data_IF_690318911946
#
_entry.id   IF_690318911946
#
_cell.length_a   1.000
_cell.length_b   1.000
_cell.length_c   1.000
_cell.angle_alpha   90.00
_cell.angle_beta   90.00
_cell.angle_gamma   90.00
#
_symmetry.space_group_name_H-M   'P 1'
#
loop_
_entity.id
_entity.type
_entity.pdbx_description
1 polymer ?
#
# COMPACT_ATOMS: atom_id res chain seq x y z
N UNK A 1 45.16 36.26 -74.62
CA UNK A 1 46.80 35.65 -75.33
C UNK A 1 47.53 35.53 -73.12
N UNK A 2 48.35 34.54 -73.90
CA UNK A 2 48.87 34.17 -71.77
C UNK A 2 49.65 35.04 -71.42
N UNK A 3 50.66 34.83 -70.12
CA UNK A 3 49.55 33.52 -69.05
C UNK A 3 50.56 34.09 -67.15
N UNK A 4 50.33 33.09 -66.26
CA UNK A 4 50.61 33.44 -64.94
C UNK A 4 50.69 32.84 -63.98
N UNK A 5 51.76 31.61 -63.80
CA UNK A 5 51.60 30.28 -63.07
C UNK A 5 52.70 30.86 -62.25
N UNK A 6 52.10 30.65 -60.57
CA UNK A 6 53.19 30.46 -59.40
C UNK A 6 52.44 29.31 -58.60
N UNK A 7 52.37 27.98 -58.10
CA UNK A 7 53.51 27.76 -56.98
C UNK A 7 52.55 27.88 -55.71
N UNK A 8 52.12 26.61 -55.35
CA UNK A 8 52.44 25.59 -54.49
C UNK A 8 52.62 26.35 -53.20
N UNK A 9 52.03 25.76 -52.13
CA UNK A 9 52.50 25.19 -50.71
C UNK A 9 51.62 24.27 -50.18
N UNK A 10 51.95 23.14 -49.96
CA UNK A 10 50.98 22.04 -49.76
C UNK A 10 51.29 22.13 -48.12
N UNK A 11 50.09 22.64 -46.90
CA UNK A 11 50.63 22.11 -45.69
C UNK A 11 49.24 21.22 -45.39
N UNK A 12 49.33 19.69 -44.96
CA UNK A 12 48.83 18.75 -44.78
C UNK A 12 48.61 18.82 -42.74
N UNK A 13 47.51 19.28 -42.84
CA UNK A 13 46.78 19.01 -41.30
C UNK A 13 46.16 18.37 -40.79
N UNK A 14 46.77 17.42 -40.76
CA UNK A 14 45.76 16.06 -40.06
C UNK A 14 45.26 16.66 -38.50
N UNK A 15 43.84 17.07 -38.80
CA UNK A 15 42.99 16.84 -37.40
C UNK A 15 42.22 16.36 -36.92
N UNK A 16 42.94 15.32 -36.33
CA UNK A 16 42.36 14.08 -35.48
C UNK A 16 40.75 14.69 -35.53
N UNK A 17 39.94 13.29 -36.04
CA UNK A 17 38.74 13.17 -35.48
C UNK A 17 38.52 13.14 -33.97
N UNK A 18 37.92 14.10 -33.58
CA UNK A 18 37.20 14.20 -32.19
C UNK A 18 35.70 13.50 -32.68
N UNK A 19 35.58 12.75 -32.01
CA UNK A 19 34.09 11.89 -31.87
C UNK A 19 34.08 12.04 -30.19
N UNK A 20 33.35 13.03 -29.71
CA UNK A 20 32.20 12.50 -28.68
C UNK A 20 31.68 11.74 -28.87
N UNK A 21 32.20 10.82 -27.91
CA UNK A 21 31.00 9.52 -27.63
C UNK A 21 30.56 10.12 -26.98
N UNK A 22 29.32 10.21 -27.34
CA UNK A 22 27.87 10.25 -26.51
C UNK A 22 27.63 9.22 -26.05
N UNK A 23 28.48 8.46 -25.30
CA UNK A 23 27.60 7.33 -24.28
C UNK A 23 26.50 7.60 -23.61
N UNK A 24 25.67 7.10 -24.40
CA UNK A 24 24.07 6.88 -23.65
C UNK A 24 24.53 6.99 -22.19
N UNK A 25 24.27 7.84 -21.40
CA UNK A 25 23.93 7.51 -19.79
C UNK A 25 22.71 7.29 -19.86
N UNK A 26 21.67 6.42 -20.22
CA UNK A 26 20.96 6.38 -19.86
C UNK A 26 20.96 6.34 -18.31
N UNK A 27 19.77 6.72 -17.91
CA UNK A 27 20.03 6.77 -16.65
C UNK A 27 19.38 5.66 -15.89
N UNK A 28 20.52 4.78 -15.36
CA UNK A 28 20.86 3.68 -14.94
C UNK A 28 19.58 3.71 -13.56
N UNK A 29 18.46 3.01 -14.04
CA UNK A 29 17.39 2.55 -12.53
C UNK A 29 18.07 3.04 -11.32
N UNK A 30 17.88 4.02 -10.90
CA UNK A 30 18.13 4.36 -9.07
C UNK A 30 17.73 3.13 -8.46
N UNK A 31 18.49 2.02 -8.26
CA UNK A 31 17.95 1.22 -7.45
C UNK A 31 17.67 1.48 -6.02
N UNK A 32 16.11 1.94 -6.31
CA UNK A 32 14.93 1.95 -5.61
C UNK A 32 15.84 1.65 -3.92
N UNK A 33 16.17 3.62 -3.69
CA UNK A 33 16.78 3.42 -2.35
C UNK A 33 16.57 1.95 -1.21
N UNK A 34 17.46 1.13 -1.12
CA UNK A 34 17.25 -0.12 -0.37
C UNK A 34 17.17 -0.12 1.22
N UNK A 35 16.74 1.64 1.46
CA UNK A 35 17.12 1.71 2.88
C UNK A 35 15.75 2.41 3.44
N UNK A 36 14.67 1.12 2.92
CA UNK A 36 13.32 0.79 4.28
C UNK A 36 14.11 -0.85 4.48
N UNK A 37 15.52 -1.18 4.69
CA UNK A 37 15.56 -2.23 4.92
C UNK A 37 15.86 -2.60 6.12
N UNK A 38 15.27 -2.33 7.22
CA UNK A 38 15.01 -1.87 8.82
C UNK A 38 13.73 -1.68 9.34
N UNK A 39 12.45 -1.06 8.55
CA UNK A 39 11.54 -0.71 9.26
C UNK A 39 10.64 -1.91 8.83
N UNK A 40 10.12 -2.23 10.44
CA UNK A 40 9.29 -3.46 10.00
C UNK A 40 7.95 -2.95 9.46
N UNK A 41 7.57 -3.93 8.55
CA UNK A 41 6.22 -4.04 8.23
C UNK A 41 4.62 -3.86 9.42
N UNK A 42 5.14 -4.03 10.37
CA UNK A 42 4.17 -3.73 10.93
C UNK A 42 4.98 -2.44 12.27
N UNK A 43 4.38 -1.71 11.37
CA UNK A 43 4.56 -0.15 11.84
C UNK A 43 3.13 0.94 12.01
N UNK A 44 2.96 1.96 12.84
CA UNK A 44 1.59 2.66 12.51
C UNK A 44 1.64 3.60 11.59
N UNK A 45 2.40 3.98 10.75
CA UNK A 45 2.43 4.66 9.31
C UNK A 45 1.66 3.80 8.65
N UNK A 46 2.05 2.23 8.56
CA UNK A 46 1.60 1.49 7.60
C UNK A 46 0.33 0.74 8.38
N UNK A 47 0.05 0.38 9.32
CA UNK A 47 -1.22 0.07 9.65
C UNK A 47 -2.48 0.97 9.72
N UNK A 48 -1.82 2.75 9.81
CA UNK A 48 -2.77 3.47 9.37
C UNK A 48 -3.12 3.95 8.10
N UNK A 49 -2.23 3.47 7.19
CA UNK A 49 -2.36 3.49 5.47
C UNK A 49 -3.61 2.20 5.48
N UNK A 50 -3.21 1.17 5.64
CA UNK A 50 -3.83 0.05 6.03
C UNK A 50 -5.50 0.20 5.92
N UNK A 51 -5.60 0.74 7.36
CA UNK A 51 -7.09 0.97 8.18
C UNK A 51 -7.68 2.31 7.15
N UNK A 52 -6.90 3.39 6.67
CA UNK A 52 -7.72 4.10 6.34
C UNK A 52 -8.33 3.65 4.68
N UNK A 53 -7.69 2.70 3.86
CA UNK A 53 -8.04 2.20 2.85
C UNK A 53 -9.04 1.23 3.02
N UNK A 54 -9.26 0.29 3.91
CA UNK A 54 -10.12 -0.48 4.28
C UNK A 54 -11.70 0.76 4.69
N UNK A 55 -11.40 1.53 5.35
CA UNK A 55 -12.35 2.08 5.59
C UNK A 55 -13.39 3.43 4.08
N UNK A 56 -11.97 3.50 3.58
CA UNK A 56 -12.34 4.11 2.25
C UNK A 56 -12.97 3.58 1.08
N UNK A 57 -12.50 1.96 1.14
CA UNK A 57 -12.89 1.16 0.01
C UNK A 57 -13.34 -0.29 0.14
N UNK A 58 -13.55 -0.52 1.75
CA UNK A 58 -13.80 -1.75 1.77
C UNK A 58 -14.92 -2.09 1.71
N UNK A 59 -15.70 -3.45 2.14
CA UNK A 59 -17.14 -4.06 1.97
C UNK A 59 -17.25 -3.74 3.51
N UNK A 60 -18.54 -4.34 3.71
CA UNK A 60 -19.28 -4.43 5.48
C UNK A 60 -19.20 -5.80 5.52
N UNK A 61 -18.52 -6.29 6.45
CA UNK A 61 -18.83 -8.11 7.16
C UNK A 61 -18.88 -8.35 8.20
N UNK A 62 -20.24 -9.63 8.57
CA UNK A 62 -19.77 -9.86 10.50
C UNK A 62 -18.98 -10.85 10.14
N UNK A 63 -17.77 -11.11 11.50
CA UNK A 63 -16.93 -12.23 11.84
C UNK A 63 -17.06 -13.01 13.25
N UNK A 64 -17.23 -11.81 13.71
CA UNK A 64 -17.83 -12.89 15.31
C UNK A 64 -19.34 -12.27 15.84
N UNK A 65 -19.51 -12.52 16.79
CA UNK A 65 -21.13 -12.40 17.57
C UNK A 65 -20.33 -11.24 18.29
N UNK A 66 -19.39 -10.77 18.55
CA UNK A 66 -18.74 -9.61 19.41
C UNK A 66 -19.70 -8.16 18.39
N UNK A 67 -19.45 -7.86 16.82
CA UNK A 67 -19.08 -7.22 15.98
C UNK A 67 -19.79 -7.17 15.47
N UNK A 68 -21.13 -6.57 14.77
CA UNK A 68 -22.03 -6.63 13.19
C UNK A 68 -21.12 -5.76 12.28
N UNK A 69 -21.18 -5.97 11.18
CA UNK A 69 -20.76 -5.51 9.65
C UNK A 69 -19.49 -4.72 9.87
N UNK A 70 -18.13 -5.11 10.26
CA UNK A 70 -16.89 -4.92 10.51
C UNK A 70 -17.01 -4.20 8.72
N UNK A 71 -15.93 -3.03 8.52
CA UNK A 71 -14.93 -2.86 7.69
C UNK A 71 -14.12 -3.42 7.40
N UNK A 72 -14.32 -4.23 6.09
CA UNK A 72 -13.44 -5.48 5.46
C UNK A 72 -13.47 -5.49 4.05
N UNK A 73 -11.79 -5.98 4.41
CA UNK A 73 -10.92 -6.20 2.79
C UNK A 73 -11.09 -7.85 2.80
N UNK A 74 -11.19 -8.09 1.54
CA UNK A 74 -10.98 -9.18 0.76
C UNK A 74 -9.78 -9.55 -0.09
N UNK A 75 -8.76 -9.95 0.19
CA UNK A 75 -7.69 -10.47 -0.59
C UNK A 75 -8.04 -11.72 -1.42
N UNK A 76 -6.69 -12.51 -2.28
CA UNK A 76 -7.16 -13.66 -2.61
C UNK A 76 -6.95 -14.67 -1.45
N UNK A 77 -5.95 -14.33 -0.24
CA UNK A 77 -5.44 -15.58 0.42
C UNK A 77 -6.17 -14.85 2.10
N UNK A 78 -6.28 -13.64 2.01
CA UNK A 78 -6.87 -13.16 3.83
C UNK A 78 -7.90 -12.60 3.36
N UNK A 79 -8.64 -12.38 4.37
CA UNK A 79 -9.75 -11.68 5.05
C UNK A 79 -9.25 -10.69 5.80
N UNK A 80 -9.46 -9.59 5.97
CA UNK A 80 -9.33 -8.68 7.06
C UNK A 80 -10.37 -7.56 7.55
N UNK A 81 -10.53 -7.46 8.63
CA UNK A 81 -11.35 -6.96 9.58
C UNK A 81 -10.85 -5.84 9.73
N UNK A 82 -11.73 -4.78 10.37
CA UNK A 82 -11.33 -3.80 11.21
C UNK A 82 -12.42 -3.93 12.46
N UNK A 83 -12.01 -3.81 13.75
CA UNK A 83 -12.46 -3.89 15.38
C UNK A 83 -12.81 -2.43 15.71
N UNK A 84 -14.24 -1.89 15.63
CA UNK A 84 -14.51 -0.93 16.77
C UNK A 84 -13.53 -0.83 18.13
N UNK A 85 -12.92 0.62 18.28
CA UNK A 85 -12.73 0.63 19.65
C UNK A 85 -13.32 0.17 20.87
N UNK A 86 -12.99 -0.28 22.07
CA UNK A 86 -13.83 0.04 23.30
C UNK A 86 -13.87 1.51 23.70
N UNK A 87 -15.05 1.87 24.29
CA UNK A 87 -15.47 3.21 24.98
C UNK A 87 -14.50 3.12 26.11
N UNK A 88 -14.93 2.23 26.94
CA UNK A 88 -14.11 2.29 28.26
C UNK A 88 -13.55 0.91 28.41
N UNK A 89 -13.21 0.74 30.25
CA UNK A 89 -13.14 -0.81 30.44
C UNK A 89 -14.29 -1.70 30.63
N UNK A 90 -15.10 -0.55 30.84
CA UNK A 90 -16.81 -0.84 31.52
C UNK A 90 -17.87 -0.95 30.63
N UNK A 91 -17.61 -0.54 29.12
CA UNK A 91 -18.26 -0.25 27.94
C UNK A 91 -17.99 -0.47 26.77
N UNK A 92 -17.09 -2.25 26.77
CA UNK A 92 -16.22 -2.75 25.78
C UNK A 92 -16.76 -2.19 24.22
N UNK A 93 -18.10 -2.60 24.23
CA UNK A 93 -19.03 -3.09 23.22
C UNK A 93 -20.22 -1.95 22.80
N UNK A 94 -20.00 -0.32 22.95
CA UNK A 94 -20.50 0.84 22.07
C UNK A 94 -20.89 0.46 20.96
N UNK A 95 -20.09 0.29 20.23
CA UNK A 95 -20.00 0.79 18.50
C UNK A 95 -20.60 -0.67 18.00
N UNK A 96 -21.41 -1.52 18.75
CA UNK A 96 -21.73 -2.94 17.87
C UNK A 96 -21.67 -3.06 16.84
N UNK A 97 -22.54 -1.86 15.77
CA UNK A 97 -22.51 -2.14 14.43
C UNK A 97 -21.15 -1.47 13.76
N UNK A 98 -20.29 -1.72 14.10
CA UNK A 98 -18.84 -1.10 13.60
C UNK A 98 -18.99 0.34 12.77
N UNK A 99 -19.72 1.05 13.16
CA UNK A 99 -19.81 2.60 12.85
C UNK A 99 -18.83 2.93 12.42
N UNK A 100 -17.81 3.56 11.12
CA UNK A 100 -16.82 3.88 10.98
C UNK A 100 -16.92 5.58 11.58
N UNK A 101 -18.42 6.42 11.67
CA UNK A 101 -18.18 7.60 12.62
C UNK A 101 -18.33 7.66 14.06
N UNK A 102 -18.12 6.72 15.13
CA UNK A 102 -18.10 5.90 16.38
C UNK A 102 -17.05 5.59 16.93
N UNK A 103 -16.18 5.89 16.11
CA UNK A 103 -14.81 4.95 16.82
C UNK A 103 -13.49 5.02 15.72
N UNK A 104 -12.35 4.69 16.15
CA UNK A 104 -11.16 5.41 15.51
C UNK A 104 -10.45 3.78 14.44
N UNK A 105 -11.31 2.30 15.15
CA UNK A 105 -10.79 1.23 14.36
C UNK A 105 -9.60 1.29 14.10
N UNK A 106 -8.44 0.90 15.43
CA UNK A 106 -7.05 0.70 15.53
C UNK A 106 -7.00 -0.31 15.68
N UNK A 107 -8.01 -1.42 15.85
CA UNK A 107 -7.85 -2.93 15.51
C UNK A 107 -7.96 -3.61 14.52
N UNK A 108 -6.97 -4.38 14.25
CA UNK A 108 -6.62 -4.81 12.56
C UNK A 108 -6.89 -6.55 12.72
N UNK A 109 -7.51 -6.81 12.33
CA UNK A 109 -7.96 -8.76 12.43
C UNK A 109 -7.56 -9.30 11.42
N UNK A 110 -6.66 -10.09 10.71
CA UNK A 110 -6.46 -10.86 9.83
C UNK A 110 -6.89 -12.35 10.01
N UNK A 111 -7.41 -12.69 9.13
CA UNK A 111 -7.97 -14.89 8.83
C UNK A 111 -7.39 -14.76 7.73
N UNK A 112 -6.70 -15.88 7.89
CA UNK A 112 -6.25 -16.55 6.59
C UNK A 112 -7.38 -17.38 5.88
N UNK A 113 -7.69 -17.54 4.41
CA UNK A 113 -8.77 -18.54 3.74
C UNK A 113 -8.37 -20.02 3.82
N UNK A 114 -7.29 -20.48 3.54
CA UNK A 114 -6.53 -21.71 3.96
C UNK A 114 -7.05 -22.52 5.13
N UNK A 115 -6.35 -21.49 6.34
CA UNK A 115 -6.73 -22.29 7.67
C UNK A 115 -7.78 -21.50 8.09
N UNK A 116 -9.32 -21.87 8.12
CA UNK A 116 -10.31 -20.87 8.59
C UNK A 116 -10.43 -20.77 10.07
N UNK A 117 -9.69 -21.67 11.07
CA UNK A 117 -9.97 -21.37 12.28
C UNK A 117 -8.99 -20.24 13.13
N UNK A 118 -8.30 -19.83 12.87
CA UNK A 118 -6.93 -18.66 13.40
C UNK A 118 -7.54 -17.30 13.17
N UNK A 119 -8.01 -16.46 13.82
CA UNK A 119 -7.28 -15.52 13.68
C UNK A 119 -6.52 -14.57 14.78
N UNK A 120 -5.62 -13.94 13.88
CA UNK A 120 -4.62 -12.67 14.06
C UNK A 120 -5.00 -11.26 14.22
N UNK A 121 -4.48 -10.50 15.29
CA UNK A 121 -4.90 -9.31 15.36
C UNK A 121 -3.64 -8.55 15.63
N UNK A 122 -3.75 -7.30 15.42
CA UNK A 122 -3.06 -6.32 15.71
C UNK A 122 -3.77 -4.52 16.45
N UNK A 123 -3.38 -4.55 17.71
CA UNK A 123 -3.92 -3.10 18.11
C UNK A 123 -2.96 -2.01 18.05
N UNK A 124 -3.61 -0.77 17.65
CA UNK A 124 -1.72 0.64 17.20
C UNK A 124 -2.48 1.81 17.84
N UNK A 125 -2.99 1.52 19.14
CA UNK A 125 -4.07 2.69 19.77
C UNK A 125 -2.80 4.16 20.12
N UNK A 126 -1.86 3.32 20.90
CA UNK A 126 -1.07 4.63 21.44
C UNK A 126 0.02 4.64 20.84
N UNK A 127 0.69 5.96 20.33
CA UNK A 127 1.29 6.54 19.58
C UNK A 127 2.67 5.95 19.20
N UNK A 128 3.65 4.71 20.35
CA UNK A 128 4.32 4.18 20.25
C UNK A 128 3.92 2.72 21.13
N UNK A 129 2.79 2.19 20.79
CA UNK A 129 2.55 0.51 21.25
C UNK A 129 1.49 0.12 19.87
N UNK A 130 2.75 -1.15 19.55
CA UNK A 130 1.52 -1.65 19.10
C UNK A 130 1.47 -3.22 19.59
N UNK A 131 0.20 -4.12 19.76
CA UNK A 131 -0.03 -5.18 20.72
C UNK A 131 -0.58 -6.19 19.39
N UNK A 132 0.33 -7.19 19.27
CA UNK A 132 -0.30 -8.38 18.79
C UNK A 132 -1.24 -9.04 19.72
N UNK A 133 -2.17 -9.76 19.15
CA UNK A 133 -3.65 -10.64 19.97
C UNK A 133 -2.84 -11.82 20.23
N UNK A 134 -2.22 -12.11 19.55
CA UNK A 134 -0.79 -13.55 19.85
C UNK A 134 0.51 -13.06 19.39
N UNK A 135 1.25 -13.45 20.98
CA UNK A 135 2.16 -13.18 20.90
C UNK A 135 3.11 -14.62 19.96
N UNK A 136 2.70 -14.98 18.75
CA UNK A 136 3.66 -16.07 18.19
C UNK A 136 4.17 -15.46 16.91
N UNK A 137 5.43 -15.82 16.06
CA UNK A 137 6.18 -15.93 15.03
C UNK A 137 5.46 -15.97 14.07
N UNK A 138 4.57 -17.17 13.79
CA UNK A 138 3.67 -17.23 12.78
C UNK A 138 2.61 -16.37 12.51
N UNK A 139 2.06 -16.05 13.51
CA UNK A 139 0.87 -14.95 13.82
C UNK A 139 1.34 -13.37 13.23
N UNK A 140 2.82 -13.33 13.54
CA UNK A 140 3.28 -11.94 13.49
C UNK A 140 3.36 -11.79 12.07
N UNK A 141 4.05 -13.21 10.95
CA UNK A 141 4.45 -13.26 9.92
C UNK A 141 3.21 -12.94 8.79
N UNK A 142 2.12 -13.91 9.31
CA UNK A 142 0.79 -13.76 8.45
C UNK A 142 0.07 -12.19 8.79
N UNK A 143 0.21 -11.44 9.86
CA UNK A 143 0.10 -9.89 10.08
C UNK A 143 0.77 -9.30 8.83
N UNK A 144 2.20 -9.42 9.02
CA UNK A 144 2.76 -8.69 7.64
C UNK A 144 2.80 -9.00 6.27
N UNK A 145 2.59 -10.42 6.02
CA UNK A 145 2.45 -10.22 4.45
C UNK A 145 0.93 -9.67 4.42
N UNK A 146 -0.27 -10.16 5.05
CA UNK A 146 -1.53 -9.22 4.79
C UNK A 146 -1.48 -7.86 4.76
N UNK A 147 -0.38 -7.35 5.46
CA UNK A 147 -0.49 -5.74 5.73
C UNK A 147 0.45 -5.31 4.57
N UNK A 148 1.47 -6.15 3.79
CA UNK A 148 2.42 -5.58 2.81
C UNK A 148 1.08 -6.12 1.13
N UNK A 149 0.45 -7.18 0.99
CA UNK A 149 -0.58 -7.12 0.04
C UNK A 149 -1.61 -6.07 -0.04
N UNK A 150 -2.19 -5.30 0.86
CA UNK A 150 -2.66 -4.11 1.10
C UNK A 150 -1.98 -3.33 0.73
N UNK A 151 -0.40 -3.22 0.79
CA UNK A 151 0.24 -1.59 0.83
C UNK A 151 0.40 -1.95 -0.74
N UNK A 152 0.78 -2.54 -1.14
CA UNK A 152 0.91 -2.99 -2.55
C UNK A 152 -0.37 -2.74 -3.49
N UNK A 153 -1.33 -2.98 -2.85
CA UNK A 153 -2.59 -2.43 -3.79
C UNK A 153 -2.71 -1.69 -3.66
N UNK A 154 -2.54 -0.51 -2.79
CA UNK A 154 -2.60 0.99 -2.36
C UNK A 154 -1.55 1.77 -3.67
N UNK A 155 -0.81 1.22 -3.67
CA UNK A 155 0.60 2.09 -4.20
C UNK A 155 0.33 1.46 -5.81
N UNK A 156 -0.07 0.57 -6.29
CA UNK A 156 -0.44 -0.13 -7.67
C UNK A 156 -1.79 1.29 -7.80
N UNK A 157 -3.00 1.02 -7.13
CA UNK A 157 -3.78 2.14 -7.33
C UNK A 157 -3.68 3.94 -7.46
N UNK A 158 -2.54 3.92 -6.61
CA UNK A 158 -1.88 5.83 -6.81
C UNK A 158 -0.93 5.76 -8.11
N UNK A 159 -0.28 5.07 -8.60
CA UNK A 159 0.24 4.65 -9.72
C UNK A 159 -0.41 4.97 -11.06
N UNK A 160 -2.07 4.10 -11.22
CA UNK A 160 -2.72 3.95 -12.07
C UNK A 160 -3.69 5.59 -12.17
N UNK A 161 -3.81 5.97 -11.29
CA UNK A 161 -4.35 7.64 -10.81
C UNK A 161 -3.65 8.65 -11.43
N UNK A 162 -2.07 8.32 -11.54
CA UNK A 162 -1.32 9.76 -12.15
C UNK A 162 -1.35 9.69 -13.53
N UNK A 163 -1.99 8.66 -13.92
CA UNK A 163 -1.85 8.65 -15.58
C UNK A 163 -2.98 9.15 -16.54
N UNK A 164 -4.43 9.83 -15.43
CA UNK A 164 -5.33 9.68 -16.13
C UNK A 164 -5.82 11.08 -15.37
N UNK A 165 -5.78 12.57 -15.33
CA UNK A 165 -6.39 13.45 -15.58
C UNK A 165 -7.77 13.71 -16.66
N UNK A 166 -8.82 13.62 -16.24
CA UNK A 166 -9.81 14.40 -16.66
C UNK A 166 -11.65 13.63 -15.65
N UNK A 167 -11.98 14.63 -15.34
CA UNK A 167 -13.06 14.34 -14.64
C UNK A 167 -14.83 14.76 -15.30
N UNK A 168 -15.78 14.68 -15.12
CA UNK A 168 -16.28 14.58 -13.80
C UNK A 168 -17.65 13.70 -13.54
N UNK A 169 -17.90 13.46 -12.27
CA UNK A 169 -19.35 13.43 -11.66
C UNK A 169 -20.13 11.77 -11.98
N UNK A 170 -20.07 11.24 -10.66
CA UNK A 170 -21.59 10.75 -10.87
C UNK A 170 -21.63 10.27 -9.10
N UNK A 171 -23.16 10.86 -8.45
CA UNK A 171 -23.40 10.40 -7.34
C UNK A 171 -24.32 9.17 -7.48
N UNK A 172 -24.00 8.08 -6.69
CA UNK A 172 -24.34 6.98 -6.79
C UNK A 172 -24.46 6.31 -5.36
N UNK A 173 -25.24 6.49 -4.32
CA UNK A 173 -25.25 5.35 -3.51
C UNK A 173 -25.03 4.32 -3.25
N UNK A 174 -24.24 3.54 -3.14
CA UNK A 174 -24.31 2.42 -3.30
C UNK A 174 -24.42 1.71 -1.91
N UNK A 175 -26.15 1.06 -1.92
CA UNK A 175 -26.15 0.22 -1.03
C UNK A 175 -25.39 -1.29 -1.14
N UNK A 176 -24.69 -1.35 -0.17
CA UNK A 176 -23.69 -2.50 -0.14
C UNK A 176 -24.69 -3.48 0.67
N UNK A 177 -24.55 -4.85 0.21
CA UNK A 177 -25.07 -6.04 0.30
C UNK A 177 -24.85 -6.28 1.53
N UNK A 178 -25.58 -6.32 2.73
CA UNK A 178 -24.93 -7.10 4.24
C UNK A 178 -24.91 -8.36 4.04
N UNK A 179 -23.43 -8.76 3.86
CA UNK A 179 -23.08 -10.00 3.73
C UNK A 179 -22.69 -10.44 5.15
N UNK A 180 -23.51 -11.34 5.94
CA UNK A 180 -22.80 -12.54 6.54
C UNK A 180 -21.78 -13.12 5.71
N UNK A 181 -20.69 -12.63 6.10
CA UNK A 181 -19.03 -13.89 6.03
C UNK A 181 -18.55 -14.90 7.09
N UNK A 182 -19.51 -15.52 7.79
CA UNK A 182 -19.55 -17.21 8.87
C UNK A 182 -19.38 -17.61 7.73
N UNK A 183 -18.60 -18.31 7.45
CA UNK A 183 -17.89 -19.93 6.71
C UNK A 183 -17.09 -20.31 7.47
#
# INVERSE_FOLDING_TARGET
>A
MKPGACAAFAVLVASLVHCPAWADTQPRPTPMSRTAANERVLNKQTLYRVKRHILASGKRCTYSNKYNHNPFLELPDFWLYLNPDPWSEDQPQRNVDSDPSKGDFNELVVREKADNSVYHSVVFRDANDIRLGVHDDASRHTLERAVLEVLQLIDAQSSGQQGILQAPSAQGAKTHPHGLCLR
#
